data_IF_382682231252
#
_entry.id   IF_382682231252
#
_cell.length_a   1.000
_cell.length_b   1.000
_cell.length_c   1.000
_cell.angle_alpha   90.00
_cell.angle_beta   90.00
_cell.angle_gamma   90.00
#
_symmetry.space_group_name_H-M   'P 1'
#
loop_
_entity.id
_entity.type
_entity.pdbx_description
1 polymer ?
#
# COMPACT_ATOMS: atom_id res chain seq x y z
N UNK A 1 6.75 29.47 -13.68
CA UNK A 1 6.68 28.68 -13.16
C UNK A 1 6.24 27.44 -12.38
N UNK A 2 6.84 26.35 -12.89
CA UNK A 2 5.94 25.09 -12.68
C UNK A 2 5.54 24.47 -11.49
N UNK A 3 4.62 24.30 -11.28
CA UNK A 3 4.03 23.49 -9.40
C UNK A 3 4.75 22.65 -9.08
N UNK A 4 5.84 22.02 -9.74
CA UNK A 4 6.74 21.04 -9.41
C UNK A 4 7.97 21.58 -8.74
N UNK A 5 8.31 22.61 -9.15
CA UNK A 5 9.83 23.22 -8.90
C UNK A 5 9.40 24.15 -7.68
N UNK A 6 7.97 24.35 -7.03
CA UNK A 6 7.42 24.90 -5.35
C UNK A 6 7.28 23.79 -4.46
N UNK A 7 7.60 22.19 -5.03
CA UNK A 7 7.57 21.12 -3.90
C UNK A 7 8.86 20.99 -3.64
N UNK A 8 10.06 21.19 -4.19
CA UNK A 8 11.09 21.15 -3.73
C UNK A 8 12.04 22.41 -2.71
N UNK A 9 10.94 22.88 -3.04
CA UNK A 9 11.51 24.18 -1.96
C UNK A 9 11.35 24.24 -0.72
N UNK A 10 10.32 23.50 -0.33
CA UNK A 10 9.88 23.56 1.23
C UNK A 10 9.96 22.58 2.52
N UNK A 11 11.37 21.62 1.73
CA UNK A 11 11.99 20.52 2.70
C UNK A 11 12.87 21.30 3.06
N UNK A 12 12.52 21.56 4.45
CA UNK A 12 13.86 21.69 5.32
C UNK A 12 14.32 20.21 5.64
N UNK A 13 15.50 19.93 4.79
CA UNK A 13 16.04 19.16 4.90
C UNK A 13 17.28 18.61 6.08
N UNK A 14 16.95 18.30 6.65
CA UNK A 14 18.36 17.31 7.84
C UNK A 14 18.83 16.61 6.40
N UNK A 15 20.51 17.09 5.92
CA UNK A 15 21.35 16.64 4.92
C UNK A 15 21.37 15.24 5.10
N UNK A 16 20.99 14.28 4.18
CA UNK A 16 21.38 12.67 4.84
C UNK A 16 22.57 12.94 3.46
N UNK A 17 23.99 12.29 4.04
CA UNK A 17 24.90 12.10 3.41
C UNK A 17 24.95 12.02 2.04
N UNK A 18 25.23 11.97 1.41
CA UNK A 18 24.91 11.13 -0.19
C UNK A 18 25.70 9.72 0.01
N UNK A 19 24.71 8.89 -0.30
CA UNK A 19 25.26 7.33 -0.02
C UNK A 19 26.22 7.26 -1.54
N UNK A 20 27.47 6.57 -1.43
CA UNK A 20 27.72 6.24 -2.44
C UNK A 20 27.29 5.14 -3.16
N UNK A 21 27.38 5.30 -4.62
CA UNK A 21 26.89 4.49 -5.45
C UNK A 21 27.17 2.68 -5.05
N UNK A 22 27.99 2.23 -4.64
CA UNK A 22 28.64 0.96 -4.24
C UNK A 22 27.90 0.65 -2.80
N UNK A 23 27.49 1.86 -2.31
CA UNK A 23 26.08 1.09 -0.70
C UNK A 23 24.71 1.28 -1.04
N UNK A 24 24.50 2.09 -2.37
CA UNK A 24 23.32 1.62 -3.30
C UNK A 24 22.74 0.09 -3.11
N UNK A 25 23.44 -0.52 -3.63
CA UNK A 25 23.02 -1.38 -4.44
C UNK A 25 22.62 -2.66 -3.28
N UNK A 26 22.79 -2.41 -2.00
CA UNK A 26 22.60 -3.24 -1.11
C UNK A 26 21.56 -2.81 -0.03
N UNK A 27 20.43 -1.78 -0.17
CA UNK A 27 19.96 -1.01 0.70
C UNK A 27 18.25 -1.93 -0.04
N UNK A 28 17.27 -2.04 0.64
CA UNK A 28 15.76 -2.06 0.04
C UNK A 28 15.30 -1.01 0.75
N UNK A 29 14.72 -0.18 -0.05
CA UNK A 29 13.78 0.92 0.21
C UNK A 29 12.37 0.49 -0.30
N UNK A 30 11.70 1.22 1.29
CA UNK A 30 10.25 0.88 1.12
C UNK A 30 9.73 1.62 1.61
N UNK A 31 8.49 2.40 0.64
CA UNK A 31 7.48 3.05 0.71
C UNK A 31 6.29 2.56 1.61
N UNK A 32 5.79 3.64 2.65
CA UNK A 32 5.02 3.49 3.53
C UNK A 32 4.65 4.71 4.01
N UNK A 33 2.99 4.55 4.08
CA UNK A 33 2.27 5.92 4.61
C UNK A 33 1.91 5.90 6.02
N UNK A 34 2.31 6.91 6.80
CA UNK A 34 1.67 7.18 8.12
C UNK A 34 0.38 8.25 8.39
N UNK A 35 -0.44 7.61 8.68
CA UNK A 35 -1.64 8.71 9.03
C UNK A 35 -1.59 8.61 10.72
N UNK A 36 -2.46 10.08 11.29
CA UNK A 36 -2.33 10.36 12.75
C UNK A 36 -2.90 9.28 12.90
N UNK A 37 -4.14 8.60 12.71
CA UNK A 37 -4.90 7.67 13.34
C UNK A 37 -4.62 6.47 13.10
N UNK A 38 -3.35 6.07 11.74
CA UNK A 38 -3.08 4.56 12.11
C UNK A 38 -0.96 4.62 12.24
N UNK A 39 -0.99 5.54 12.89
CA UNK A 39 1.01 5.86 13.02
C UNK A 39 1.28 4.17 13.85
N UNK A 40 -0.01 3.85 14.72
CA UNK A 40 0.65 2.58 15.30
C UNK A 40 0.71 1.00 14.14
N UNK A 41 -0.40 1.39 13.51
CA UNK A 41 0.11 0.37 12.02
C UNK A 41 0.98 0.56 11.70
N UNK A 42 1.46 1.41 11.41
CA UNK A 42 2.47 1.66 10.45
C UNK A 42 4.27 0.96 11.29
N UNK A 43 3.38 1.14 12.29
CA UNK A 43 5.36 1.03 12.78
C UNK A 43 4.98 -0.46 13.44
N UNK A 44 4.01 -0.89 13.82
CA UNK A 44 3.80 -2.44 13.64
C UNK A 44 4.11 -2.83 12.20
N UNK A 45 3.63 -2.61 11.26
CA UNK A 45 4.59 -3.19 9.46
C UNK A 45 5.93 -2.84 9.56
N UNK A 46 6.69 -1.47 9.91
CA UNK A 46 7.82 -1.43 10.00
C UNK A 46 8.58 -2.35 10.91
N UNK A 47 8.19 -2.41 12.09
CA UNK A 47 8.61 -3.16 13.16
C UNK A 47 9.23 -4.72 12.34
N UNK A 48 7.55 -5.68 11.54
CA UNK A 48 7.74 -6.35 11.27
C UNK A 48 8.70 -6.74 9.69
N UNK A 49 8.79 -5.48 8.92
CA UNK A 49 9.77 -5.43 8.05
C UNK A 49 11.19 -6.09 8.58
N UNK A 50 11.62 -4.75 9.73
CA UNK A 50 13.09 -4.76 10.32
C UNK A 50 13.60 -5.64 10.95
N UNK A 51 12.48 -6.52 11.35
CA UNK A 51 12.55 -7.77 12.22
C UNK A 51 12.72 -9.27 11.57
N UNK A 52 12.46 -9.30 10.26
CA UNK A 52 12.34 -10.32 9.69
C UNK A 52 13.66 -10.59 8.06
N UNK A 53 14.35 -9.69 8.21
CA UNK A 53 15.44 -9.66 7.73
C UNK A 53 17.02 -8.73 8.10
N UNK A 54 17.83 -9.52 7.54
CA UNK A 54 19.36 -9.01 7.89
C UNK A 54 19.86 -7.70 6.88
N UNK A 55 19.19 -7.57 5.54
CA UNK A 55 19.09 -6.93 4.98
C UNK A 55 19.06 -4.84 5.54
N UNK A 56 20.04 -4.22 4.56
CA UNK A 56 19.60 -2.91 4.96
C UNK A 56 18.85 -2.43 4.47
N UNK A 57 17.32 -1.97 4.97
CA UNK A 57 15.90 -1.22 5.10
C UNK A 57 16.23 0.13 5.23
N UNK A 58 16.20 0.66 3.86
CA UNK A 58 15.73 2.28 4.04
C UNK A 58 13.88 2.74 3.51
N UNK A 59 13.51 3.25 4.86
CA UNK A 59 12.05 3.48 5.02
C UNK A 59 11.90 5.09 4.92
N UNK A 60 11.04 4.91 3.70
CA UNK A 60 10.52 6.23 3.18
C UNK A 60 8.86 6.35 3.36
N UNK A 61 8.39 7.15 4.68
CA UNK A 61 7.86 7.12 5.88
C UNK A 61 7.13 8.36 5.16
N UNK A 62 5.55 8.08 4.29
CA UNK A 62 4.86 9.30 3.67
C UNK A 62 3.92 9.69 4.79
N UNK A 63 3.29 11.07 4.46
CA UNK A 63 2.90 11.52 6.06
C UNK A 63 2.27 12.82 5.49
N UNK A 64 1.24 13.56 5.97
CA UNK A 64 0.36 14.52 5.96
C UNK A 64 1.27 15.30 6.91
N UNK A 65 1.10 16.48 6.85
CA UNK A 65 2.04 17.56 7.76
C UNK A 65 1.86 17.61 9.09
N UNK A 66 0.47 17.19 9.79
CA UNK A 66 0.02 16.90 11.02
C UNK A 66 0.89 16.11 11.65
N UNK A 67 0.80 14.52 11.45
CA UNK A 67 1.36 13.44 11.94
C UNK A 67 3.16 13.05 11.57
N UNK A 68 4.07 14.10 11.24
CA UNK A 68 5.32 14.82 11.01
C UNK A 68 5.61 14.30 12.18
N UNK A 69 5.29 15.06 12.76
CA UNK A 69 6.34 15.20 15.04
C UNK A 69 5.74 14.23 15.11
N UNK A 70 4.61 13.76 15.48
CA UNK A 70 4.08 12.47 15.80
C UNK A 70 4.97 11.14 15.01
N UNK A 71 4.89 10.61 14.38
CA UNK A 71 5.63 9.84 13.51
C UNK A 71 7.41 9.31 13.41
N UNK A 72 7.84 11.07 14.25
CA UNK A 72 9.26 10.52 14.37
C UNK A 72 9.06 10.63 15.45
N UNK A 73 8.25 11.13 17.08
CA UNK A 73 8.35 10.95 18.27
C UNK A 73 8.51 9.23 18.57
N UNK A 74 7.30 8.83 17.53
CA UNK A 74 7.43 7.17 17.43
C UNK A 74 8.50 6.36 17.42
N UNK A 75 9.09 6.66 16.59
CA UNK A 75 10.40 5.54 15.89
C UNK A 75 11.60 6.46 16.85
N UNK A 76 11.27 7.53 16.95
CA UNK A 76 12.78 8.21 18.13
C UNK A 76 12.77 7.35 19.59
N UNK A 77 11.42 7.35 20.34
CA UNK A 77 11.23 6.97 21.93
C UNK A 77 10.66 5.19 21.82
N UNK A 78 10.94 4.54 20.71
CA UNK A 78 10.70 2.94 20.83
C UNK A 78 11.53 2.30 20.33
N UNK A 79 11.73 1.06 20.24
CA UNK A 79 12.66 0.39 19.81
C UNK A 79 13.27 0.25 18.57
N UNK A 80 12.32 1.20 17.87
CA UNK A 80 12.52 1.59 16.32
C UNK A 80 13.86 2.63 16.15
N UNK A 81 14.15 3.19 17.09
CA UNK A 81 15.35 4.21 17.35
C UNK A 81 16.20 3.89 16.14
N UNK A 82 16.59 2.56 15.55
CA UNK A 82 17.60 2.31 14.83
C UNK A 82 17.66 2.33 13.46
N UNK A 83 16.64 2.24 13.18
CA UNK A 83 16.00 2.08 11.59
C UNK A 83 16.78 3.27 10.83
N UNK A 84 16.72 3.06 9.53
CA UNK A 84 17.09 3.70 8.56
C UNK A 84 15.68 4.76 7.98
N UNK A 85 15.53 5.83 8.68
CA UNK A 85 14.28 6.15 7.51
C UNK A 85 14.03 7.69 7.21
N UNK A 86 13.49 8.03 6.24
CA UNK A 86 13.30 9.75 5.81
C UNK A 86 11.40 9.79 6.23
N UNK A 87 11.27 11.09 6.42
CA UNK A 87 9.39 11.07 6.66
C UNK A 87 9.66 12.79 5.36
N UNK A 88 8.67 11.65 4.70
CA UNK A 88 8.38 12.71 3.79
C UNK A 88 7.02 13.30 3.82
N UNK A 89 6.93 14.66 3.80
CA UNK A 89 5.46 15.18 3.40
C UNK A 89 4.64 15.26 2.30
N UNK A 90 3.48 14.49 2.48
CA UNK A 90 2.42 14.72 1.20
C UNK A 90 1.69 15.74 0.73
N UNK A 91 1.94 16.33 -0.02
CA UNK A 91 0.71 17.91 -0.53
C UNK A 91 -0.48 17.22 -0.97
N UNK A 92 -1.93 17.35 -0.36
CA UNK A 92 -3.07 16.62 -1.06
C UNK A 92 -3.60 17.86 -1.62
N UNK A 93 -2.78 19.14 -2.43
CA UNK A 93 -2.87 19.45 -3.21
C UNK A 93 -3.13 19.17 -4.76
N UNK A 94 -2.19 18.57 -4.89
CA UNK A 94 -2.13 17.41 -6.22
C UNK A 94 -3.52 16.71 -6.71
N UNK A 95 -4.16 16.63 -5.48
CA UNK A 95 -5.47 15.60 -5.73
C UNK A 95 -6.81 16.56 -6.18
N UNK A 96 -6.40 18.07 -5.60
CA UNK A 96 -7.78 18.90 -6.08
C UNK A 96 -8.22 18.74 -7.49
N UNK A 97 -9.47 18.02 -7.45
CA UNK A 97 -10.03 18.76 -8.76
C UNK A 97 -9.77 17.08 -9.42
N UNK A 98 -9.71 16.06 -8.55
CA UNK A 98 -9.17 14.81 -9.26
C UNK A 98 -9.98 13.94 -8.33
N UNK A 99 -10.42 13.70 -7.70
CA UNK A 99 -10.65 12.70 -6.57
C UNK A 99 -12.52 12.90 -6.20
N UNK A 100 -13.07 12.27 -6.78
CA UNK A 100 -14.41 12.14 -6.46
C UNK A 100 -14.79 11.94 -5.44
N UNK A 101 -15.58 12.94 -4.76
CA UNK A 101 -16.48 12.61 -3.39
C UNK A 101 -16.83 11.15 -3.12
N UNK A 102 -16.82 10.33 -2.09
CA UNK A 102 -17.51 9.05 -2.10
C UNK A 102 -17.90 9.16 -0.30
N UNK A 103 -19.37 9.56 -0.79
CA UNK A 103 -19.93 9.20 0.87
C UNK A 103 -19.78 8.25 1.78
N UNK A 104 -19.88 6.64 1.11
CA UNK A 104 -20.31 5.74 1.48
C UNK A 104 -18.74 4.96 2.11
N UNK A 105 -17.82 5.67 1.68
CA UNK A 105 -16.79 5.25 2.19
C UNK A 105 -15.28 6.09 2.51
N UNK A 106 -15.77 7.08 3.02
CA UNK A 106 -14.75 8.26 3.44
C UNK A 106 -13.47 8.50 3.64
N UNK A 107 -13.12 7.20 4.49
CA UNK A 107 -11.68 6.69 5.08
C UNK A 107 -11.25 6.57 3.94
N UNK A 108 -11.72 5.84 3.11
CA UNK A 108 -11.15 5.63 1.51
C UNK A 108 -10.65 6.60 0.85
N UNK A 109 -11.26 7.77 0.88
CA UNK A 109 -10.76 9.34 0.22
C UNK A 109 -9.86 9.93 0.97
N UNK A 110 -9.18 9.46 2.17
CA UNK A 110 -7.74 9.75 3.18
C UNK A 110 -6.45 10.36 1.80
N UNK A 111 -6.23 11.21 1.60
CA UNK A 111 -5.34 11.68 0.95
C UNK A 111 -3.69 10.70 0.65
N UNK A 112 -3.49 10.25 1.67
CA UNK A 112 -2.07 9.07 1.71
C UNK A 112 -2.62 8.01 1.13
N UNK A 113 -3.45 7.87 0.45
CA UNK A 113 -4.44 6.68 -0.28
C UNK A 113 -3.91 6.40 -1.68
N UNK A 114 -3.84 7.93 -2.13
CA UNK A 114 -3.00 7.79 -3.17
C UNK A 114 -1.46 8.64 -3.90
N UNK A 115 -0.94 8.39 -2.35
CA UNK A 115 0.95 8.32 -2.55
C UNK A 115 1.16 7.32 -3.73
N UNK A 116 1.18 6.33 -3.56
CA UNK A 116 0.72 5.31 -4.80
C UNK A 116 1.25 5.68 -5.86
N UNK A 117 0.55 6.84 -6.47
CA UNK A 117 0.34 7.17 -7.84
C UNK A 117 1.72 8.24 -7.90
N UNK A 118 2.22 8.54 -7.07
CA UNK A 118 3.14 9.70 -7.28
C UNK A 118 4.48 9.69 -6.82
N UNK A 119 5.08 8.09 -6.75
CA UNK A 119 6.56 7.34 -6.67
C UNK A 119 7.54 8.80 -7.18
N UNK A 120 7.05 8.96 -8.16
CA UNK A 120 8.32 10.04 -9.34
C UNK A 120 8.48 11.36 -8.51
N UNK A 121 6.96 11.82 -7.77
CA UNK A 121 7.17 13.26 -7.44
C UNK A 121 7.66 13.29 -5.90
N UNK A 122 7.86 12.11 -5.22
CA UNK A 122 8.27 11.50 -3.85
C UNK A 122 9.97 11.70 -3.94
N UNK A 123 10.45 12.78 -3.02
CA UNK A 123 11.98 13.10 -2.63
C UNK A 123 12.59 11.56 -2.05
N UNK A 124 12.66 10.44 -3.56
CA UNK A 124 13.15 8.53 -2.92
C UNK A 124 14.69 9.24 -4.25
N UNK A 125 15.33 8.90 -3.21
CA UNK A 125 16.81 8.59 -4.38
C UNK A 125 16.67 7.23 -5.19
N UNK A 126 16.32 6.35 -4.67
CA UNK A 126 16.02 5.04 -5.38
C UNK A 126 15.31 4.54 -6.39
N UNK A 127 16.21 4.42 -7.64
CA UNK A 127 15.14 3.88 -8.92
C UNK A 127 14.08 2.61 -8.79
N UNK A 128 13.91 1.95 -8.11
CA UNK A 128 13.58 0.78 -7.04
C UNK A 128 12.97 0.81 -5.78
N UNK A 129 11.81 0.69 -5.72
CA UNK A 129 11.24 0.43 -4.20
C UNK A 129 10.41 -0.47 -4.24
N UNK A 130 9.93 -0.95 -2.78
CA UNK A 130 8.82 -1.55 -2.15
C UNK A 130 7.59 -0.39 -1.87
N UNK A 131 6.60 -0.56 -1.98
CA UNK A 131 5.65 -0.08 -1.44
C UNK A 131 4.39 -0.91 -0.64
N UNK A 132 4.16 -0.75 0.36
CA UNK A 132 3.42 -1.18 1.78
C UNK A 132 2.17 -0.57 2.04
N UNK A 133 1.03 -1.02 2.24
CA UNK A 133 -0.01 -0.32 3.20
C UNK A 133 0.50 -0.53 4.59
N UNK A 134 0.14 0.45 5.38
CA UNK A 134 -0.22 0.09 6.83
C UNK A 134 -0.86 -1.03 8.01
N UNK A 135 -1.26 -1.71 7.14
CA UNK A 135 -2.33 -2.95 7.52
C UNK A 135 -1.55 -4.37 7.08
N UNK A 136 -0.44 -4.18 7.18
CA UNK A 136 0.41 -5.22 6.46
C UNK A 136 1.27 -5.99 7.49
N UNK A 137 1.74 -7.28 7.73
CA UNK A 137 2.88 -7.93 8.58
C UNK A 137 3.66 -8.92 6.92
N UNK A 138 5.00 -8.32 7.36
CA UNK A 138 5.79 -9.00 6.15
C UNK A 138 6.27 -10.30 7.59
N UNK A 139 6.56 -11.52 7.20
CA UNK A 139 7.00 -12.66 7.75
C UNK A 139 8.21 -12.96 6.94
N UNK A 140 8.18 -12.91 5.64
CA UNK A 140 9.47 -12.90 4.89
C UNK A 140 10.60 -12.36 4.94
N UNK A 141 11.82 -12.40 4.39
CA UNK A 141 12.67 -11.55 3.97
C UNK A 141 12.45 -10.77 3.12
N UNK A 142 12.23 -9.00 3.26
CA UNK A 142 11.77 -8.36 2.04
C UNK A 142 12.89 -8.12 1.15
N UNK A 143 14.07 -8.74 1.50
CA UNK A 143 14.92 -8.84 0.51
C UNK A 143 14.60 -9.31 -0.76
N UNK A 144 13.59 -10.60 -0.53
CA UNK A 144 13.37 -11.51 -1.53
C UNK A 144 12.27 -11.31 -2.39
N UNK A 145 11.43 -10.09 -2.07
CA UNK A 145 10.39 -9.41 -3.17
C UNK A 145 11.01 -8.28 -3.55
N UNK A 146 12.26 -7.88 -2.76
CA UNK A 146 12.67 -6.71 -3.39
C UNK A 146 13.80 -7.41 -4.86
N UNK A 147 14.32 -8.21 -5.06
CA UNK A 147 15.15 -8.83 -5.42
C UNK A 147 14.62 -9.62 -6.95
N UNK A 148 13.18 -9.76 -6.79
CA UNK A 148 12.34 -9.83 -8.13
C UNK A 148 12.44 -9.46 -9.43
N UNK A 149 12.83 -10.25 -10.56
CA UNK A 149 13.02 -9.17 -11.96
C UNK A 149 11.82 -9.16 -12.30
N UNK A 150 11.60 -8.05 -12.72
CA UNK A 150 10.41 -7.09 -13.73
C UNK A 150 10.37 -7.50 -14.64
N UNK A 151 9.60 -8.12 -15.48
CA UNK A 151 9.55 -7.93 -17.08
C UNK A 151 10.09 -6.95 -17.38
N UNK A 152 10.87 -6.98 -18.85
CA UNK A 152 11.11 -5.97 -19.67
C UNK A 152 9.93 -5.04 -19.75
N UNK A 153 9.66 -3.36 -19.73
CA UNK A 153 8.75 -2.75 -20.10
C UNK A 153 7.52 -2.42 -18.61
N UNK A 154 7.82 -3.26 -17.68
CA UNK A 154 7.17 -3.88 -16.90
C UNK A 154 7.48 -2.71 -15.75
N UNK A 155 6.59 -1.50 -15.32
CA UNK A 155 6.89 -0.69 -14.22
C UNK A 155 6.65 -1.23 -12.90
N UNK A 156 5.98 -1.94 -12.68
CA UNK A 156 5.71 -2.73 -11.47
C UNK A 156 5.25 -4.41 -11.47
N UNK A 157 5.47 -4.61 -10.12
CA UNK A 157 5.13 -6.27 -10.02
C UNK A 157 4.06 -6.25 -8.67
N UNK A 158 2.78 -7.25 -8.90
CA UNK A 158 1.65 -7.44 -8.30
C UNK A 158 1.30 -9.20 -7.89
N UNK A 159 0.55 -9.20 -6.71
CA UNK A 159 0.28 -10.39 -6.42
C UNK A 159 -0.80 -10.55 -7.36
N UNK A 160 -1.40 -11.34 -8.53
CA UNK A 160 -2.55 -11.57 -8.97
C UNK A 160 -3.84 -11.58 -7.95
N UNK A 161 -4.55 -11.86 -8.09
CA UNK A 161 -6.06 -12.68 -6.93
C UNK A 161 -6.60 -13.81 -7.66
N UNK A 162 -6.12 -13.91 -9.18
CA UNK A 162 -6.24 -15.72 -9.60
C UNK A 162 -5.30 -16.65 -9.26
N UNK A 163 -4.01 -16.15 -8.72
CA UNK A 163 -3.20 -17.12 -8.01
C UNK A 163 -3.73 -17.45 -6.46
N UNK A 164 -4.41 -16.62 -5.81
CA UNK A 164 -4.53 -17.17 -4.47
C UNK A 164 -4.84 -18.69 -4.36
N UNK A 165 -4.39 -19.94 -4.19
CA UNK A 165 -4.76 -21.45 -4.21
C UNK A 165 -6.05 -21.31 -3.04
N UNK A 166 -6.35 -20.82 -2.19
CA UNK A 166 -7.21 -20.82 -0.74
C UNK A 166 -8.16 -19.76 -0.74
N UNK A 167 -7.83 -19.17 -1.97
CA UNK A 167 -9.04 -17.94 -1.63
C UNK A 167 -10.47 -18.17 -2.24
N UNK A 168 -10.33 -19.54 -3.19
CA UNK A 168 -11.28 -20.48 -3.21
C UNK A 168 -12.44 -20.36 -2.26
N UNK A 169 -12.15 -21.32 -1.47
CA UNK A 169 -12.95 -21.98 -0.16
C UNK A 169 -13.79 -20.71 0.83
N UNK A 170 -12.76 -19.27 1.13
CA UNK A 170 -12.86 -18.50 2.00
C UNK A 170 -13.40 -17.03 1.18
N UNK A 171 -13.16 -17.38 -0.46
CA UNK A 171 -14.06 -16.38 -0.98
C UNK A 171 -15.66 -16.75 -1.23
N UNK A 172 -15.73 -18.26 -1.56
CA UNK A 172 -17.12 -18.57 -1.74
C UNK A 172 -17.95 -18.56 -0.47
N UNK A 173 -17.26 -18.44 0.76
CA UNK A 173 -17.93 -18.56 2.18
C UNK A 173 -18.36 -17.23 2.28
N UNK A 174 -17.52 -15.93 2.02
CA UNK A 174 -18.13 -14.88 2.52
C UNK A 174 -18.55 -14.05 1.02
N UNK A 175 -19.09 -15.03 -0.49
CA UNK A 175 -19.65 -14.30 -1.10
C UNK A 175 -18.52 -13.21 -1.88
N UNK A 176 -17.50 -13.04 -1.91
CA UNK A 176 -16.44 -12.13 -2.09
C UNK A 176 -15.78 -12.78 -3.80
N UNK A 177 -15.75 -12.38 -4.89
CA UNK A 177 -15.13 -12.94 -6.18
C UNK A 177 -13.83 -12.61 -5.81
N UNK A 178 -13.09 -13.86 -6.71
CA UNK A 178 -11.29 -13.71 -6.79
C UNK A 178 -11.04 -12.72 -7.60
N UNK A 179 -11.87 -12.71 -8.87
CA UNK A 179 -10.98 -12.68 -9.93
C UNK A 179 -12.57 -11.19 -9.91
N UNK A 180 -11.60 -9.75 -9.86
CA UNK A 180 -12.78 -8.49 -10.10
C UNK A 180 -12.42 -7.65 -10.87
N UNK A 181 -12.81 -7.19 -12.10
CA UNK A 181 -12.51 -5.87 -12.64
C UNK A 181 -14.09 -5.56 -13.13
N UNK A 182 -15.16 -6.04 -13.11
CA UNK A 182 -16.87 -5.71 -12.94
C UNK A 182 -16.85 -4.27 -11.69
N UNK A 183 -15.99 -3.62 -11.46
CA UNK A 183 -16.33 -2.31 -11.07
C UNK A 183 -16.13 -1.17 -12.17
N UNK A 184 -15.85 -1.94 -13.47
CA UNK A 184 -16.14 -0.75 -14.65
C UNK A 184 -17.27 -0.96 -14.71
N UNK A 185 -18.02 0.29 -15.64
CA UNK A 185 -19.47 0.86 -16.26
C UNK A 185 -19.10 0.22 -17.91
N UNK A 186 -19.54 -1.38 -18.52
CA UNK A 186 -18.84 -1.86 -19.59
C UNK A 186 -19.98 -1.25 -20.84
N UNK A 187 -21.06 -0.36 -20.21
CA UNK A 187 -21.81 0.36 -20.76
C UNK A 187 -21.31 1.98 -22.02
N UNK A 188 -20.05 1.83 -21.26
CA UNK A 188 -19.81 3.67 -21.65
C UNK A 188 -18.38 3.00 -22.89
N UNK A 189 -18.25 3.84 -23.76
CA UNK A 189 -17.56 3.46 -24.76
C UNK A 189 -15.84 3.09 -24.63
N UNK A 190 -15.80 4.31 -23.73
CA UNK A 190 -14.13 4.72 -23.14
C UNK A 190 -13.66 2.88 -22.17
N UNK A 191 -14.57 2.41 -22.02
CA UNK A 191 -13.88 1.32 -21.15
C UNK A 191 -14.00 -0.18 -21.51
N UNK A 192 -14.67 0.18 -22.89
CA UNK A 192 -14.85 -1.18 -24.04
C UNK A 192 -13.51 -1.15 -24.67
N UNK A 193 -12.95 -0.02 -25.13
CA UNK A 193 -12.04 0.48 -25.78
C UNK A 193 -10.46 0.10 -25.16
N UNK A 194 -10.42 -0.29 -24.05
CA UNK A 194 -9.64 -0.61 -23.00
C UNK A 194 -9.55 -2.58 -23.21
N UNK A 195 -10.31 -2.93 -23.88
CA UNK A 195 -9.81 -4.47 -23.87
C UNK A 195 -10.13 -4.87 -22.55
N UNK A 196 -10.62 -5.11 -22.10
CA UNK A 196 -10.65 -5.42 -20.57
C UNK A 196 -11.70 -6.01 -19.68
N UNK A 197 -11.69 -7.43 -19.56
CA UNK A 197 -12.94 -8.30 -19.46
C UNK A 197 -13.12 -8.15 -18.19
N UNK A 198 -14.93 -8.31 -17.73
CA UNK A 198 -15.33 -8.59 -16.05
C UNK A 198 -14.57 -9.32 -15.34
N UNK A 199 -14.36 -10.10 -15.97
CA UNK A 199 -13.65 -11.72 -15.54
C UNK A 199 -11.87 -11.84 -15.65
N UNK A 200 -11.26 -10.92 -15.63
CA UNK A 200 -10.10 -10.50 -15.76
C UNK A 200 -9.54 -10.53 -14.64
N UNK A 201 -7.95 -10.89 -14.01
CA UNK A 201 -7.61 -10.88 -12.71
C UNK A 201 -7.74 -9.76 -12.48
N UNK A 202 -7.98 -9.19 -11.22
CA UNK A 202 -7.29 -8.37 -10.64
C UNK A 202 -5.86 -8.61 -9.74
N UNK A 203 -5.88 -7.41 -8.71
CA UNK A 203 -4.63 -7.27 -7.76
C UNK A 203 -5.13 -6.03 -6.75
N UNK A 204 -4.41 -6.44 -5.53
CA UNK A 204 -4.74 -5.35 -4.80
C UNK A 204 -3.23 -4.40 -4.70
N UNK A 205 -3.47 -2.85 -4.98
CA UNK A 205 -2.38 -1.93 -5.00
C UNK A 205 -1.56 -1.72 -3.67
N UNK A 206 -1.66 -2.56 -2.47
CA UNK A 206 -1.36 -2.03 -1.22
C UNK A 206 0.15 -2.96 -1.26
N UNK A 207 0.37 -3.91 -2.10
CA UNK A 207 1.37 -4.33 -1.96
C UNK A 207 2.34 -4.36 -3.36
N UNK A 208 3.32 -3.62 -3.86
CA UNK A 208 4.10 -3.62 -4.69
C UNK A 208 5.22 -3.55 -4.84
N UNK A 209 6.05 -4.55 -6.12
CA UNK A 209 7.78 -3.64 -6.13
C UNK A 209 7.46 -2.99 -7.46
N UNK A 210 7.97 -1.27 -7.79
CA UNK A 210 8.21 -0.56 -8.56
C UNK A 210 9.72 -0.05 -9.00
N UNK A 211 9.68 -0.21 -10.28
CA UNK A 211 10.76 0.98 -10.89
C UNK A 211 10.22 1.91 -11.07
N UNK A 212 11.09 2.84 -10.11
CA UNK A 212 10.62 4.50 -10.45
C UNK A 212 10.92 4.72 -11.28
N UNK A 213 11.61 4.35 -12.71
CA UNK A 213 12.60 5.38 -14.02
C UNK A 213 11.86 5.04 -14.76
N UNK A 214 11.16 3.12 -14.80
CA UNK A 214 10.17 3.10 -15.98
C UNK A 214 9.18 3.37 -15.66
N UNK A 215 8.53 3.52 -14.51
CA UNK A 215 7.06 4.58 -14.39
C UNK A 215 6.90 6.07 -14.33
N UNK A 216 8.35 6.29 -14.72
CA UNK A 216 8.34 8.19 -15.06
C UNK A 216 8.93 7.49 -16.59
N UNK A 217 9.26 7.04 -17.69
CA UNK A 217 9.46 6.74 -18.76
C UNK A 217 8.03 6.54 -19.67
N UNK A 218 7.35 5.59 -19.17
CA UNK A 218 5.56 5.87 -19.29
C UNK A 218 4.77 6.39 -18.74
N UNK A 219 5.28 7.27 -17.96
CA UNK A 219 4.40 8.38 -17.96
C UNK A 219 3.22 7.80 -16.79
N UNK A 220 3.10 6.78 -15.72
CA UNK A 220 2.27 6.28 -14.91
C UNK A 220 1.21 7.17 -14.28
N UNK A 221 1.90 7.78 -13.48
CA UNK A 221 1.10 9.15 -12.60
C UNK A 221 0.28 9.95 -13.16
N UNK A 222 0.59 10.31 -14.51
CA UNK A 222 -0.34 11.20 -15.66
C UNK A 222 -1.44 10.20 -16.24
N UNK A 223 -1.16 8.68 -16.23
CA UNK A 223 -2.27 7.69 -16.44
C UNK A 223 -3.19 7.73 -15.71
N UNK A 224 -2.55 7.58 -14.45
CA UNK A 224 -3.53 7.33 -13.11
C UNK A 224 -4.44 8.93 -13.30
N UNK A 225 -3.43 9.44 -12.81
CA UNK A 225 -4.40 11.02 -13.09
C UNK A 225 -5.82 11.38 -14.14
N UNK A 226 -5.75 11.05 -15.27
CA UNK A 226 -6.43 10.68 -16.59
C UNK A 226 -7.74 9.81 -15.90
N UNK A 227 -7.16 8.62 -15.41
CA UNK A 227 -8.52 8.16 -14.98
C UNK A 227 -9.72 8.10 -13.95
N UNK A 228 -8.86 8.98 -12.86
CA UNK A 228 -9.37 9.95 -11.81
C UNK A 228 -10.55 10.94 -12.33
N UNK A 229 -9.91 11.80 -13.28
CA UNK A 229 -10.37 12.52 -13.72
C UNK A 229 -11.26 12.29 -14.71
N UNK A 230 -11.22 11.89 -16.08
CA UNK A 230 -12.55 10.87 -16.29
C UNK A 230 -13.60 10.45 -15.25
N UNK A 231 -13.08 9.35 -14.13
CA UNK A 231 -14.39 8.69 -13.44
C UNK A 231 -15.31 10.01 -13.08
N UNK A 232 -14.15 11.32 -12.63
CA UNK A 232 -14.93 12.53 -11.78
C UNK A 232 -15.63 13.22 -13.24
N UNK A 233 -15.52 13.37 -14.14
CA UNK A 233 -16.70 13.62 -15.40
C UNK A 233 -17.43 12.70 -15.87
N UNK A 234 -17.01 11.42 -15.68
CA UNK A 234 -18.31 10.32 -16.55
C UNK A 234 -18.43 9.34 -15.40
N UNK A 235 -18.21 9.05 -14.30
CA UNK A 235 -18.84 7.72 -13.62
C UNK A 235 -18.29 6.52 -14.30
N UNK A 236 -16.82 6.39 -14.65
CA UNK A 236 -16.79 5.24 -15.27
C UNK A 236 -16.36 3.91 -14.75
N UNK A 237 -16.14 4.27 -13.22
CA UNK A 237 -15.59 2.84 -12.16
C UNK A 237 -16.58 3.03 -10.87
N UNK A 238 -17.26 2.20 -10.06
CA UNK A 238 -17.36 2.29 -8.99
C UNK A 238 -16.11 2.23 -7.66
N UNK A 239 -16.11 3.23 -6.90
CA UNK A 239 -14.89 3.11 -6.01
C UNK A 239 -15.31 2.06 -5.52
N UNK A 240 -16.69 1.99 -4.59
CA UNK A 240 -16.78 1.14 -3.43
C UNK A 240 -17.05 -0.28 -3.95
N UNK A 241 -17.09 -0.70 -5.21
CA UNK A 241 -16.98 -2.31 -5.50
C UNK A 241 -15.21 -2.71 -5.88
N UNK A 242 -14.61 -1.80 -6.10
CA UNK A 242 -13.42 -1.79 -6.35
C UNK A 242 -12.53 -1.70 -5.43
N UNK A 243 -12.93 -1.90 -4.05
CA UNK A 243 -12.49 -1.87 -2.70
C UNK A 243 -11.69 -0.88 -2.74
N UNK A 244 -12.36 0.62 -2.91
CA UNK A 244 -11.67 1.96 -2.51
C UNK A 244 -11.56 3.13 -3.62
N UNK A 245 -11.15 4.13 -3.70
CA UNK A 245 -10.76 5.43 -4.79
C UNK A 245 -9.35 4.89 -5.34
N UNK A 246 -8.53 4.81 -4.83
CA UNK A 246 -7.42 4.32 -5.52
C UNK A 246 -7.05 3.60 -6.18
N UNK A 247 -7.80 1.88 -6.29
CA UNK A 247 -7.65 0.74 -6.74
C UNK A 247 -8.12 0.95 -8.51
N UNK A 248 -9.21 1.04 -8.75
CA UNK A 248 -9.43 1.30 -10.03
C UNK A 248 -8.42 1.90 -11.28
N UNK A 249 -7.91 2.92 -10.74
CA UNK A 249 -7.02 3.72 -11.82
C UNK A 249 -5.71 2.74 -11.97
N UNK A 250 -5.19 2.12 -10.69
CA UNK A 250 -4.02 1.23 -10.56
C UNK A 250 -4.26 0.20 -11.75
N UNK A 251 -5.58 -0.86 -11.30
CA UNK A 251 -6.07 -1.80 -12.18
C UNK A 251 -6.39 -1.88 -13.58
N UNK A 252 -6.39 -0.58 -13.90
CA UNK A 252 -6.59 -0.14 -15.52
C UNK A 252 -5.54 0.05 -16.14
N UNK A 253 -4.99 0.91 -15.07
CA UNK A 253 -3.40 1.32 -15.93
C UNK A 253 -2.37 0.04 -16.22
N UNK A 254 -2.14 -0.43 -14.99
CA UNK A 254 -1.51 -1.97 -14.87
C UNK A 254 -1.94 -3.12 -15.67
N UNK A 255 -3.44 -3.56 -15.92
CA UNK A 255 -3.93 -4.21 -16.75
C UNK A 255 -3.16 -4.58 -18.01
N UNK A 256 -2.70 -6.17 -17.39
CA UNK A 256 -1.89 -7.02 -18.43
C UNK A 256 -0.06 -6.41 -18.68
N UNK A 257 0.39 -5.39 -17.89
CA UNK A 257 1.32 -4.30 -17.57
C UNK A 257 2.06 -4.40 -16.82
N UNK A 258 2.05 -5.61 -15.52
CA UNK A 258 2.41 -5.83 -14.38
C UNK A 258 3.67 -6.92 -14.50
N UNK A 259 4.30 -7.68 -14.21
CA UNK A 259 5.38 -8.44 -13.11
C UNK A 259 4.45 -9.16 -12.27
N UNK A 260 4.07 -10.11 -12.35
CA UNK A 260 3.16 -11.37 -11.19
C UNK A 260 4.42 -11.37 -10.57
N UNK A 261 3.76 -11.46 -8.80
CA UNK A 261 4.29 -11.86 -8.13
C UNK A 261 3.58 -13.03 -7.18
N UNK A 262 4.48 -13.88 -6.20
CA UNK A 262 3.95 -14.97 -5.71
C UNK A 262 2.98 -14.48 -4.80
N UNK A 263 2.53 -15.18 -4.61
CA UNK A 263 0.79 -14.69 -4.03
C UNK A 263 0.86 -15.16 -2.59
N UNK A 264 2.34 -15.71 -1.83
CA UNK A 264 2.79 -16.07 -0.47
C UNK A 264 3.20 -14.25 -0.19
N UNK A 265 3.17 -13.62 -0.91
CA UNK A 265 3.69 -12.01 -0.77
C UNK A 265 2.42 -10.88 -0.21
N UNK A 266 1.16 -11.73 -0.83
CA UNK A 266 0.32 -10.84 -0.43
C UNK A 266 -1.14 -11.77 0.35
N UNK A 267 -0.97 -12.37 1.15
CA UNK A 267 -2.03 -12.59 1.09
C UNK A 267 -2.84 -12.00 1.86
N UNK A 268 -4.20 -11.74 1.40
CA UNK A 268 -4.93 -10.85 1.53
C UNK A 268 -6.47 -11.56 2.21
N UNK A 269 -7.60 -9.95 2.39
CA UNK A 269 -8.75 -10.38 2.85
C UNK A 269 -9.16 -10.87 4.48
N UNK A 270 -8.21 -10.68 5.01
CA UNK A 270 -7.59 -11.34 6.88
C UNK A 270 -9.28 -10.05 7.32
N UNK A 271 -8.77 -9.24 6.74
CA UNK A 271 -9.90 -8.28 7.32
C UNK A 271 -11.32 -7.34 6.94
N UNK A 272 -11.65 -8.51 5.75
CA UNK A 272 -12.71 -8.99 5.47
C UNK A 272 -14.27 -9.22 6.11
N UNK A 273 -14.12 -10.23 6.80
CA UNK A 273 -15.17 -10.66 7.83
C UNK A 273 -14.09 -10.99 9.14
N UNK A 274 -15.13 -11.01 10.64
CA UNK A 274 -14.76 -10.96 11.45
C UNK A 274 -14.63 -12.35 11.92
N UNK A 275 -14.93 -12.93 11.30
CA UNK A 275 -15.07 -14.56 11.25
C UNK A 275 -14.66 -15.76 10.14
N UNK A 276 -14.22 -14.98 9.06
CA UNK A 276 -13.64 -15.44 8.05
C UNK A 276 -11.93 -15.94 8.33
N UNK A 277 -11.29 -17.14 8.29
CA UNK A 277 -10.20 -17.53 8.40
C UNK A 277 -9.46 -18.31 7.59
N UNK A 278 -7.97 -18.33 7.59
CA UNK A 278 -7.21 -19.23 6.73
C UNK A 278 -6.74 -19.97 7.35
N UNK A 279 -6.77 -21.42 7.05
CA UNK A 279 -5.72 -22.59 7.85
C UNK A 279 -4.52 -21.79 8.50
N UNK A 280 -4.08 -22.43 9.40
CA UNK A 280 -2.86 -21.78 10.72
C UNK A 280 -1.78 -22.51 9.35
N UNK A 281 -1.58 -23.30 8.58
CA UNK A 281 -0.21 -24.07 8.03
C UNK A 281 -0.49 -22.43 6.60
N UNK A 282 -1.44 -22.55 6.28
CA UNK A 282 -0.92 -21.76 4.94
C UNK A 282 -0.58 -19.91 5.45
N UNK A 283 -1.13 -19.63 6.66
CA UNK A 283 -1.01 -18.53 6.99
C UNK A 283 0.64 -18.30 7.17
N UNK A 284 1.20 -19.88 7.59
CA UNK A 284 2.94 -19.79 8.22
C UNK A 284 3.68 -20.00 7.06
N UNK A 285 2.48 -20.10 5.88
CA UNK A 285 3.69 -20.73 4.65
C UNK A 285 3.57 -18.91 4.01
N UNK A 286 2.62 -18.04 4.76
CA UNK A 286 2.94 -16.76 3.81
C UNK A 286 3.89 -15.76 4.21
N UNK A 287 4.49 -14.87 3.32
CA UNK A 287 5.69 -14.24 3.55
C UNK A 287 5.04 -12.61 3.79
N UNK A 288 3.58 -12.31 3.27
CA UNK A 288 3.46 -11.25 3.65
C UNK A 288 2.02 -11.82 3.87
N UNK A 289 1.35 -10.79 5.38
CA UNK A 289 -0.54 -10.96 5.15
C UNK A 289 -1.13 -9.52 5.18
N UNK A 290 -2.14 -9.25 5.00
CA UNK A 290 -2.57 -8.19 4.86
C UNK A 290 -4.31 -8.09 5.09
N UNK A 291 -4.27 -6.98 6.07
CA UNK A 291 -6.13 -6.59 6.54
C UNK A 291 -6.64 -6.03 6.24
N UNK A 292 -6.52 -6.00 4.67
CA UNK A 292 -7.20 -5.07 3.86
C UNK A 292 -8.53 -4.87 3.50
N UNK A 293 -9.62 -5.59 4.53
CA UNK A 293 -10.84 -5.01 4.68
C UNK A 293 -11.15 -4.17 5.80
N UNK A 294 -12.62 -3.85 6.44
CA UNK A 294 -12.79 -3.15 7.29
C UNK A 294 -12.33 -3.38 8.45
N UNK A 295 -12.56 -5.15 9.16
CA UNK A 295 -11.96 -5.44 10.41
C UNK A 295 -10.46 -5.60 10.54
N UNK A 296 -10.04 -4.29 11.02
CA UNK A 296 -8.97 -4.25 11.11
C UNK A 296 -8.23 -4.61 12.68
N UNK A 297 -6.57 -5.61 12.20
CA UNK A 297 -6.15 -6.15 13.86
C UNK A 297 -5.95 -5.28 14.99
N UNK A 298 -5.88 -4.12 15.09
CA UNK A 298 -6.10 -3.26 16.24
C UNK A 298 -7.41 -2.95 16.77
N UNK A 299 -8.30 -3.27 15.69
CA UNK A 299 -9.72 -3.26 16.60
C UNK A 299 -10.15 -4.70 16.41
N UNK A 300 -11.30 -4.47 17.71
CA UNK A 300 -12.29 -5.75 17.66
C UNK A 300 -13.29 -5.11 17.61
N UNK A 301 -13.97 -6.22 16.33
CA UNK A 301 -13.78 -7.79 16.42
C UNK A 301 -12.96 -7.97 14.89
N UNK A 302 -11.62 -8.70 14.88
CA UNK A 302 -11.16 -8.86 13.86
C UNK A 302 -10.13 -10.41 14.08
N UNK A 303 -9.67 -11.31 12.89
CA UNK A 303 -9.13 -12.53 12.72
C UNK A 303 -7.65 -12.16 13.13
N UNK A 304 -7.31 -13.34 13.39
CA UNK A 304 -5.25 -13.63 13.37
C UNK A 304 -4.70 -12.65 13.96
N UNK A 305 -5.64 -12.02 15.24
CA UNK A 305 -4.97 -11.24 16.30
C UNK A 305 -3.77 -10.83 16.72
N UNK A 306 -3.50 -12.16 17.03
CA UNK A 306 -1.84 -12.36 17.53
C UNK A 306 -1.27 -12.73 16.35
N UNK A 307 -1.06 -12.74 15.17
CA UNK A 307 -0.20 -12.33 14.14
C UNK A 307 0.27 -11.29 13.98
N UNK A 308 -0.75 -10.13 14.55
CA UNK A 308 -0.32 -8.66 14.29
C UNK A 308 0.12 -8.16 15.96
N UNK A 309 -0.51 -8.74 16.98
CA UNK A 309 -0.15 -7.64 17.90
C UNK A 309 1.21 -8.19 18.37
N UNK A 310 1.83 -9.33 17.75
CA UNK A 310 3.38 -9.77 18.16
C UNK A 310 4.66 -8.78 17.43
N UNK A 311 3.90 -8.40 16.39
CA UNK A 311 4.75 -6.95 16.32
C UNK A 311 4.40 -5.63 16.36
N UNK A 312 3.10 -5.38 17.14
CA UNK A 312 2.55 -3.76 17.90
C UNK A 312 3.67 -3.54 19.02
N UNK A 313 3.84 -2.56 18.55
CA UNK A 313 4.84 -1.12 19.46
C UNK A 313 4.04 -0.33 20.27
N UNK A 314 3.87 -0.31 21.54
CA UNK A 314 2.75 0.60 22.35
C UNK A 314 3.47 2.30 22.15
N UNK A 315 2.36 2.92 21.42
CA UNK A 315 2.75 4.25 21.27
C UNK A 315 3.14 5.46 22.28
N UNK A 316 4.32 5.64 22.36
CA UNK A 316 4.29 6.49 23.74
C UNK A 316 3.74 7.80 23.50
N UNK A 317 2.90 7.89 22.86
CA UNK A 317 1.77 9.33 22.94
C UNK A 317 0.83 8.92 23.74
N UNK A 318 0.20 7.52 23.60
CA UNK A 318 -1.07 7.11 24.28
C UNK A 318 -2.11 7.31 23.72
N UNK A 319 -1.94 7.60 21.66
CA UNK A 319 -3.09 8.13 21.22
C UNK A 319 -3.34 6.70 20.34
N UNK A 320 -2.44 5.96 19.89
CA UNK A 320 -3.13 4.84 19.11
C UNK A 320 -2.84 3.69 20.26
N UNK A 321 -4.05 3.25 20.39
CA UNK A 321 -4.80 2.08 21.39
C UNK A 321 -5.52 1.02 20.82
N UNK A 322 -4.85 -0.24 21.13
CA UNK A 322 -5.49 -1.57 20.67
C UNK A 322 -7.07 -1.79 21.54
N UNK A 323 -7.99 -1.88 20.82
CA UNK A 323 -9.44 -1.97 20.87
C UNK A 323 -9.70 -3.44 20.87
N UNK A 324 -9.86 -3.92 22.05
CA UNK A 324 -9.93 -5.36 22.84
C UNK A 324 -11.52 -5.49 23.53
N UNK A 325 -11.87 -6.93 23.25
CA UNK A 325 -13.15 -7.04 24.30
C UNK A 325 -12.71 -6.96 25.59
N UNK A 326 -13.84 -6.40 26.24
CA UNK A 326 -13.66 -6.49 27.86
C UNK A 326 -13.35 -7.60 28.08
N UNK A 327 -12.61 -7.91 28.96
CA UNK A 327 -12.33 -9.71 29.77
C UNK A 327 -13.06 -9.54 30.69
N UNK A 328 -13.95 -10.40 30.76
CA UNK A 328 -14.98 -11.15 31.85
C UNK A 328 -13.98 -11.50 33.08
N UNK A 329 -14.32 -10.50 33.62
CA UNK A 329 -14.23 -10.79 35.07
C UNK A 329 -13.80 -11.98 36.26
#
# INVERSE_FOLDING_TARGET
MDFIDRWKSLGGAAQVPAVRESEADNVVPVIICASEERVGATMATINSVHSNTDASVFFYIVTLRDAVKLTRQYIEKTKLKGIKYKILEFNPMVLRGKVKPDSSRPDLLHPLNFVRFYLPLLDISHKRVIYLDDDVIVQGDIKDLFNIKLKPGHAAAFATDCDLPSTHEMVRSIGMQTTYMGFLDYRKQEVKDLGIHPRDCSFNPGVFVADVSEWKKQKITKQLEKWMEENFRQNIYSSAMAGGVATPPMLIVFHDKYTTLDPLWHVRHLGWSPDARYSESYLQEARLLHWNGPFKPWNYPAVHLDLWERWFIPDPSGRFLLVRPERDS
#
